data_IF_629466639172
#
_entry.id   IF_629466639172
#
_cell.length_a   1.000
_cell.length_b   1.000
_cell.length_c   1.000
_cell.angle_alpha   90.00
_cell.angle_beta   90.00
_cell.angle_gamma   90.00
#
_symmetry.space_group_name_H-M   'P 1'
#
loop_
_entity.id
_entity.type
_entity.pdbx_description
1 polymer ?
#
# COMPACT_ATOMS: atom_id res chain seq x y z
N UNK A 1 28.79 -14.48 11.16
CA UNK A 1 28.43 -13.16 11.13
C UNK A 1 27.15 -12.25 11.62
N UNK A 2 27.24 -11.52 12.76
CA UNK A 2 25.92 -11.23 13.74
C UNK A 2 25.55 -10.40 12.67
N UNK A 3 24.04 -10.15 12.54
CA UNK A 3 23.56 -9.81 11.35
C UNK A 3 23.51 -8.41 11.35
N UNK A 4 23.06 -7.11 10.88
CA UNK A 4 23.42 -5.70 11.29
C UNK A 4 21.62 -5.61 11.59
N UNK A 5 21.85 -4.88 12.58
CA UNK A 5 20.20 -4.56 12.37
C UNK A 5 19.94 -3.34 12.00
N UNK A 6 18.43 -3.65 11.40
CA UNK A 6 17.45 -3.07 11.03
C UNK A 6 16.96 -1.66 11.50
N UNK A 7 17.44 -0.53 11.22
CA UNK A 7 16.79 0.57 11.45
C UNK A 7 15.98 0.98 11.74
N UNK A 8 15.02 0.70 12.78
CA UNK A 8 13.54 1.20 12.88
C UNK A 8 12.65 2.30 12.41
N UNK A 9 13.44 2.88 12.30
CA UNK A 9 13.61 4.41 11.45
C UNK A 9 13.48 4.82 10.06
N UNK A 10 14.27 3.53 9.71
CA UNK A 10 14.01 3.70 7.96
C UNK A 10 12.84 3.26 7.08
N UNK A 11 12.48 3.27 6.12
CA UNK A 11 11.45 3.01 5.69
C UNK A 11 12.15 1.82 4.83
N UNK A 12 11.25 0.36 4.82
CA UNK A 12 12.46 -0.71 4.08
C UNK A 12 12.28 -0.14 2.77
N UNK A 13 13.25 -0.81 2.11
CA UNK A 13 13.97 -0.74 0.86
C UNK A 13 13.05 -1.89 0.00
N UNK A 14 12.73 -1.51 -1.06
CA UNK A 14 12.32 -2.20 -2.01
C UNK A 14 13.49 -3.23 -2.98
N UNK A 15 13.96 -3.74 -3.80
CA UNK A 15 14.79 -4.49 -4.19
C UNK A 15 14.13 -5.14 -5.23
N UNK A 16 12.90 -4.94 -5.82
CA UNK A 16 11.94 -6.32 -6.40
C UNK A 16 12.18 -7.41 -6.46
N UNK A 17 13.06 -8.08 -5.30
CA UNK A 17 12.88 -9.39 -4.69
C UNK A 17 12.48 -9.75 -3.65
N UNK A 18 11.15 -10.16 -3.40
CA UNK A 18 10.53 -11.04 -2.35
C UNK A 18 9.78 -9.48 -1.81
N UNK A 19 8.59 -9.27 -2.54
CA UNK A 19 7.86 -8.48 -2.48
C UNK A 19 5.98 -8.71 -1.66
N UNK A 20 6.34 -9.97 -1.09
CA UNK A 20 5.54 -10.49 0.45
C UNK A 20 6.12 -9.87 1.64
N UNK A 21 7.23 -9.95 1.46
CA UNK A 21 8.49 -9.53 2.37
C UNK A 21 8.50 -8.33 2.95
N UNK A 22 8.77 -7.65 1.84
CA UNK A 22 8.91 -6.09 1.63
C UNK A 22 7.35 -5.61 2.18
N UNK A 23 6.42 -6.23 1.28
CA UNK A 23 5.26 -5.30 1.42
C UNK A 23 4.80 -5.52 3.48
N UNK A 24 4.57 -6.96 3.95
CA UNK A 24 4.98 -7.20 4.94
C UNK A 24 5.48 -5.77 6.54
N UNK A 25 6.54 -5.86 5.82
CA UNK A 25 7.77 -4.61 6.52
C UNK A 25 6.90 -3.68 6.46
N UNK A 26 6.76 -2.73 5.23
CA UNK A 26 6.56 -1.39 5.09
C UNK A 26 4.89 -1.55 5.67
N UNK A 27 4.01 -2.16 5.78
CA UNK A 27 2.70 -2.13 6.91
C UNK A 27 3.02 -2.07 8.14
N UNK A 28 3.79 -2.76 8.49
CA UNK A 28 4.21 -2.42 10.15
C UNK A 28 5.14 -1.35 10.24
N UNK A 29 6.12 -1.16 9.44
CA UNK A 29 6.22 0.32 9.85
C UNK A 29 5.47 1.49 9.46
N UNK A 30 4.79 1.43 8.65
CA UNK A 30 3.38 2.63 8.56
C UNK A 30 2.89 2.33 10.05
N UNK A 31 2.58 1.73 10.30
CA UNK A 31 1.94 1.30 11.56
C UNK A 31 2.09 1.59 12.63
N UNK A 32 3.26 1.06 12.75
CA UNK A 32 4.08 1.29 14.39
C UNK A 32 4.67 2.89 14.15
N UNK A 33 4.89 3.64 13.28
CA UNK A 33 5.20 5.04 13.21
C UNK A 33 3.92 5.90 13.54
N UNK A 34 2.54 5.65 12.70
CA UNK A 34 1.44 6.38 12.87
C UNK A 34 0.27 5.51 11.93
N UNK A 35 -0.64 5.15 13.20
CA UNK A 35 -1.83 4.07 12.86
C UNK A 35 -3.00 4.60 12.06
N UNK A 36 -3.11 6.13 12.03
CA UNK A 36 -3.79 7.01 11.04
C UNK A 36 -3.40 6.87 10.12
N UNK A 37 -2.16 6.81 9.69
CA UNK A 37 -1.78 7.06 7.78
C UNK A 37 -1.84 5.60 7.51
N UNK A 38 -1.99 4.51 8.21
CA UNK A 38 -2.04 2.86 7.90
C UNK A 38 -3.75 3.07 7.68
N UNK A 39 -4.46 3.94 8.19
CA UNK A 39 -6.21 3.73 8.07
C UNK A 39 -6.26 4.57 6.59
N UNK A 40 -5.38 5.35 5.94
CA UNK A 40 -5.48 6.03 4.54
C UNK A 40 -5.03 5.03 3.45
N UNK A 41 -4.19 3.78 3.89
CA UNK A 41 -3.96 3.33 2.92
C UNK A 41 -5.03 1.88 2.52
N UNK A 42 -5.81 2.11 3.75
CA UNK A 42 -6.90 1.06 3.41
C UNK A 42 -8.34 1.61 3.08
N UNK A 43 -8.45 3.17 3.02
CA UNK A 43 -10.10 3.49 2.75
C UNK A 43 -10.12 3.56 1.48
N UNK A 44 -11.23 3.28 1.31
CA UNK A 44 -11.84 2.90 -0.60
C UNK A 44 -12.24 4.26 -1.21
N UNK A 45 -11.96 5.23 -0.52
CA UNK A 45 -11.85 7.22 -1.25
C UNK A 45 -11.39 8.00 -0.44
N UNK A 46 -9.95 8.02 -0.67
CA UNK A 46 -9.69 9.65 -0.59
C UNK A 46 -10.64 10.80 -1.07
N UNK A 47 -11.36 10.52 -2.53
CA UNK A 47 -11.78 11.51 -2.53
C UNK A 47 -12.99 12.15 -1.58
N UNK A 48 -12.71 13.60 -1.54
CA UNK A 48 -13.14 14.34 -0.41
C UNK A 48 -14.66 14.75 -0.93
N UNK A 49 -15.70 14.33 -0.59
CA UNK A 49 -17.23 14.20 -1.08
C UNK A 49 -18.13 14.91 0.25
N UNK A 50 -19.12 15.82 0.05
CA UNK A 50 -20.27 16.75 0.29
C UNK A 50 -21.45 15.91 -0.31
N UNK A 51 -22.24 16.01 0.31
CA UNK A 51 -23.51 15.83 -0.22
C UNK A 51 -24.54 17.28 -0.45
N UNK A 52 -24.90 17.93 -1.40
CA UNK A 52 -25.60 18.88 -2.10
C UNK A 52 -26.92 18.01 -2.34
N UNK A 53 -28.26 18.47 -2.24
CA UNK A 53 -29.61 18.22 -2.63
C UNK A 53 -29.54 17.01 -3.42
N UNK A 54 -29.07 16.13 -1.99
CA UNK A 54 -29.18 14.59 -2.57
C UNK A 54 -27.79 13.90 -3.66
N UNK A 55 -27.10 14.48 -4.26
CA UNK A 55 -25.96 14.46 -5.22
C UNK A 55 -24.70 14.58 -4.13
N UNK A 56 -23.53 13.35 -4.57
CA UNK A 56 -22.81 13.41 -4.23
C UNK A 56 -21.44 14.50 -5.15
N UNK A 57 -21.28 15.50 -4.37
CA UNK A 57 -19.80 15.98 -5.29
C UNK A 57 -19.30 15.95 -4.30
N UNK A 58 -17.39 16.40 -5.01
CA UNK A 58 -16.22 16.79 -4.96
C UNK A 58 -16.23 17.98 -3.98
N UNK A 59 -15.81 17.90 -3.04
CA UNK A 59 -15.34 18.93 -2.30
C UNK A 59 -14.50 19.58 -3.13
N UNK A 60 -14.19 21.36 -3.41
CA UNK A 60 -13.24 21.98 -3.65
C UNK A 60 -12.42 22.18 -2.16
N UNK A 61 -10.85 22.93 -2.98
CA UNK A 61 -9.75 22.83 -1.60
C UNK A 61 -10.26 23.87 -1.14
N UNK A 62 -11.33 25.17 -1.22
CA UNK A 62 -11.75 26.35 -0.64
C UNK A 62 -13.09 26.00 0.72
N UNK A 63 -13.52 24.77 0.22
CA UNK A 63 -14.86 24.22 1.49
C UNK A 63 -14.18 23.18 2.16
N UNK A 64 -12.30 22.44 2.27
CA UNK A 64 -11.54 21.87 3.29
C UNK A 64 -12.60 22.02 4.43
N UNK A 65 -12.29 21.46 5.70
CA UNK A 65 -11.75 21.63 6.52
C UNK A 65 -11.14 21.40 7.67
N UNK A 66 -10.84 21.35 8.94
CA UNK A 66 -9.33 20.69 9.39
C UNK A 66 -9.48 19.11 9.23
N UNK A 67 -10.18 18.45 9.18
CA UNK A 67 -10.54 16.85 8.76
C UNK A 67 -9.97 16.49 7.74
N UNK A 68 -10.36 17.49 6.30
CA UNK A 68 -10.26 17.40 5.42
C UNK A 68 -8.71 17.46 5.11
N UNK A 69 -8.55 18.61 5.57
CA UNK A 69 -6.82 19.12 5.50
C UNK A 69 -6.07 17.64 5.79
N UNK A 70 -6.03 17.31 7.45
CA UNK A 70 -5.19 16.45 8.24
C UNK A 70 -5.85 15.35 6.95
N UNK A 71 -6.70 14.97 6.47
CA UNK A 71 -6.66 13.70 5.58
C UNK A 71 -5.76 13.69 4.30
N UNK A 72 -5.46 14.77 4.00
CA UNK A 72 -4.64 15.38 3.03
C UNK A 72 -3.17 15.13 3.13
N UNK A 73 -2.78 15.52 3.93
CA UNK A 73 -1.54 15.71 4.49
C UNK A 73 -1.23 13.83 4.97
N UNK A 74 -1.79 12.96 5.56
CA UNK A 74 -1.62 11.97 5.88
C UNK A 74 -1.95 11.57 4.56
N UNK A 75 -2.25 11.61 4.16
CA UNK A 75 -1.93 10.29 2.38
C UNK A 75 -0.78 11.13 2.15
N UNK A 76 -0.73 12.67 1.94
CA UNK A 76 0.59 12.72 1.17
C UNK A 76 2.04 12.40 2.15
N UNK A 77 2.11 12.03 3.23
CA UNK A 77 3.02 11.44 4.49
C UNK A 77 3.06 10.19 4.02
N UNK A 78 2.02 9.67 3.22
CA UNK A 78 2.34 8.16 3.07
C UNK A 78 2.65 7.80 2.04
N UNK A 79 2.24 8.46 0.68
CA UNK A 79 2.88 8.70 -0.72
C UNK A 79 4.28 8.85 -0.58
N UNK A 80 4.61 9.92 0.46
CA UNK A 80 6.47 10.13 0.13
C UNK A 80 6.55 8.78 1.23
N UNK A 81 6.29 8.30 2.06
CA UNK A 81 7.01 7.31 2.65
C UNK A 81 6.94 5.90 2.37
N UNK A 82 5.96 5.48 0.75
CA UNK A 82 6.14 4.66 -0.14
C UNK A 82 7.86 4.62 -1.00
N UNK A 83 6.77 6.18 -1.74
CA UNK A 83 8.27 6.20 -2.73
C UNK A 83 9.59 6.33 -1.91
N UNK A 84 9.74 6.96 -1.23
CA UNK A 84 10.98 6.50 -0.54
C UNK A 84 12.00 4.91 0.22
N UNK A 85 10.68 4.47 -0.19
CA UNK A 85 11.07 2.97 -0.18
C UNK A 85 11.36 2.21 -1.47
N UNK A 86 10.88 3.42 -2.31
CA UNK A 86 11.25 2.39 -4.16
C UNK A 86 12.33 2.54 -4.70
N UNK A 87 12.79 1.59 -5.57
CA UNK A 87 13.67 1.94 -6.73
C UNK A 87 13.08 2.80 -7.47
N UNK A 88 14.00 3.30 -8.26
CA UNK A 88 13.46 4.30 -9.36
C UNK A 88 12.70 3.60 -10.56
N UNK A 89 12.91 2.14 -11.22
CA UNK A 89 11.82 1.55 -11.54
C UNK A 89 10.67 1.19 -11.28
N UNK A 90 10.56 1.01 -9.97
CA UNK A 90 9.19 0.69 -9.11
C UNK A 90 8.07 1.99 -8.86
N UNK A 91 9.24 3.25 -8.52
CA UNK A 91 8.47 4.87 -8.59
C UNK A 91 8.33 4.80 -10.10
N UNK A 92 8.77 4.87 -10.89
CA UNK A 92 8.20 5.45 -12.35
C UNK A 92 6.88 4.24 -12.71
N UNK A 93 6.74 3.27 -12.28
CA UNK A 93 5.38 2.03 -11.99
C UNK A 93 4.06 3.31 -11.81
N UNK A 94 4.33 3.53 -10.54
CA UNK A 94 3.39 4.39 -9.49
C UNK A 94 3.31 5.41 -9.28
N UNK A 95 4.19 6.13 -10.33
CA UNK A 95 4.48 7.84 -10.38
C UNK A 95 3.42 8.76 -10.67
N UNK A 96 2.65 8.17 -11.36
CA UNK A 96 1.21 9.06 -11.78
C UNK A 96 -0.02 8.60 -10.96
N UNK A 97 0.29 8.00 -10.02
CA UNK A 97 -0.95 7.37 -8.68
C UNK A 97 -1.54 8.84 -8.12
N UNK A 98 -2.41 9.22 -7.87
CA UNK A 98 -3.06 10.07 -7.52
C UNK A 98 -2.71 10.55 -5.86
N UNK A 99 -3.11 9.26 -4.92
CA UNK A 99 -2.80 8.37 -4.15
C UNK A 99 -2.44 7.38 -3.45
N UNK A 100 -2.27 7.32 -2.17
CA UNK A 100 -1.53 6.21 -1.61
C UNK A 100 -2.19 4.70 -1.56
N UNK A 101 -3.44 4.92 -1.44
CA UNK A 101 -4.48 3.58 -2.29
C UNK A 101 -4.11 3.04 -3.55
N UNK A 102 -3.90 3.94 -4.48
CA UNK A 102 -3.91 3.72 -5.80
C UNK A 102 -2.32 3.43 -6.05
N UNK A 103 -1.54 3.35 -5.36
CA UNK A 103 0.42 3.48 -5.39
C UNK A 103 0.45 1.81 -5.20
N UNK A 104 -0.82 1.60 -3.38
CA UNK A 104 -0.50 0.59 -3.05
C UNK A 104 -1.34 -0.60 -3.62
N UNK A 105 -1.97 -0.42 -4.39
CA UNK A 105 -3.19 -1.40 -4.99
C UNK A 105 -2.21 -1.81 -6.27
N UNK A 106 -1.85 -0.73 -7.23
CA UNK A 106 -0.75 -1.08 -8.34
C UNK A 106 0.46 -1.57 -8.12
N UNK A 107 0.91 -1.95 -6.55
CA UNK A 107 2.18 -2.52 -6.54
C UNK A 107 1.54 -3.95 -6.04
N UNK A 108 0.32 -4.11 -5.35
CA UNK A 108 -0.21 -5.03 -5.14
C UNK A 108 -0.14 -6.07 -6.54
N UNK A 109 -1.09 -5.23 -7.66
CA UNK A 109 -1.37 -6.20 -8.49
C UNK A 109 -0.42 -6.39 -9.75
N UNK A 110 1.15 -5.51 -9.36
CA UNK A 110 1.91 -5.94 -10.17
C UNK A 110 2.90 -7.01 -9.52
N UNK A 111 2.86 -7.31 -8.37
CA UNK A 111 3.64 -8.31 -7.42
C UNK A 111 3.10 -9.50 -7.16
N UNK A 112 1.59 -9.61 -6.79
CA UNK A 112 0.76 -10.56 -6.56
C UNK A 112 0.29 -11.42 -7.60
N UNK A 113 -0.09 -10.63 -8.72
CA UNK A 113 -1.02 -10.81 -9.84
C UNK A 113 -2.14 -10.25 -9.71
N UNK A 114 -2.71 -10.45 -10.35
CA UNK A 114 -4.71 -10.54 -9.88
C UNK A 114 -4.62 -11.45 -9.05
N UNK A 115 -5.84 -11.25 -8.94
CA UNK A 115 -6.50 -12.51 -7.43
C UNK A 115 -6.61 -13.77 -7.98
N UNK A 116 -6.81 -13.41 -9.85
CA UNK A 116 -6.63 -14.65 -10.31
C UNK A 116 -6.05 -15.53 -10.19
N UNK A 117 -4.53 -15.04 -10.38
CA UNK A 117 -3.29 -15.74 -10.36
C UNK A 117 -2.73 -16.33 -8.95
N UNK A 118 -2.93 -15.62 -7.80
CA UNK A 118 -2.63 -15.48 -6.65
C UNK A 118 -3.28 -16.79 -6.21
N UNK A 119 -4.95 -16.68 -6.71
CA UNK A 119 -5.57 -18.07 -6.20
C UNK A 119 -5.52 -19.35 -7.05
N UNK A 120 -4.63 -19.20 -7.88
CA UNK A 120 -4.66 -20.76 -8.85
C UNK A 120 -3.03 -20.88 -7.99
N UNK A 121 -1.99 -20.01 -7.87
CA UNK A 121 -0.53 -20.46 -6.98
C UNK A 121 -1.23 -21.25 -5.68
N UNK A 122 -1.81 -20.23 -5.22
CA UNK A 122 -2.37 -21.25 -3.88
C UNK A 122 -3.17 -22.77 -3.61
N UNK A 123 -4.07 -22.89 -5.13
CA UNK A 123 -4.16 -24.09 -5.27
C UNK A 123 -3.52 -25.09 -6.03
N UNK A 124 -2.62 -24.36 -6.26
CA UNK A 124 -0.90 -25.41 -6.75
C UNK A 124 -0.54 -25.96 -6.20
N UNK A 125 -0.09 -25.14 -5.05
CA UNK A 125 0.76 -25.48 -3.23
C UNK A 125 -0.26 -26.44 -2.82
N UNK A 126 -1.44 -25.96 -2.61
CA UNK A 126 -2.31 -26.95 -1.92
C UNK A 126 -2.58 -28.24 -2.51
N UNK A 127 -2.45 -28.25 -4.08
CA UNK A 127 -2.18 -29.58 -4.65
C UNK A 127 -1.02 -30.07 -4.49
N UNK A 128 0.02 -29.32 -4.42
CA UNK A 128 1.39 -30.35 -4.35
C UNK A 128 1.44 -30.69 -2.92
N UNK A 129 1.20 -30.14 -1.77
CA UNK A 129 1.09 -30.40 -0.31
C UNK A 129 0.21 -31.79 -0.05
N UNK A 130 -0.92 -31.76 -1.04
CA UNK A 130 -1.79 -33.03 -0.73
C UNK A 130 -1.14 -34.25 -1.25
N UNK A 131 -0.68 -33.89 -2.15
CA UNK A 131 0.01 -35.26 -3.61
C UNK A 131 1.64 -35.68 -2.45
N UNK A 132 1.90 -34.61 -1.80
CA UNK A 132 2.96 -35.12 -0.96
C UNK A 132 2.64 -35.69 0.23
N UNK A 133 1.57 -35.54 0.95
CA UNK A 133 1.01 -36.56 2.22
C UNK A 133 0.82 -37.99 1.57
N UNK A 134 -0.04 -38.10 0.63
CA UNK A 134 -0.53 -39.05 -0.33
C UNK A 134 0.64 -40.18 -0.62
N UNK A 135 1.91 -39.72 -0.51
CA UNK A 135 2.96 -40.75 -0.66
C UNK A 135 3.72 -41.05 0.55
#
# INVERSE_FOLDING_TARGET
MLGKGHSTMRSPLFNENNYFYWKTRMKLFIQANDYEVWRVVTNESFILKKRVDSVIVIKKEDEWDEVDIKMVQLNAKTMHTIFCALGPNEYNKVSLCDNTKEIWDKLKATYEGTSRVTKSKISLFTLDYELFKLN
#
